data_IF_677977356924
#
_entry.id   IF_677977356924
#
_cell.length_a   1.000
_cell.length_b   1.000
_cell.length_c   1.000
_cell.angle_alpha   90.00
_cell.angle_beta   90.00
_cell.angle_gamma   90.00
#
_symmetry.space_group_name_H-M   'P 1'
#
loop_
_entity.id
_entity.type
_entity.pdbx_description
1 polymer ?
#
# COMPACT_ATOMS: atom_id res chain seq x y z
N UNK A 1 -8.44 -6.60 -15.07
CA UNK A 1 -7.34 -6.38 -14.17
C UNK A 1 -7.83 -5.65 -12.86
N UNK A 2 -7.72 -6.25 -11.88
CA UNK A 2 -8.00 -5.03 -10.54
C UNK A 2 -7.02 -5.11 -10.23
N UNK A 3 -6.42 -3.24 -9.82
CA UNK A 3 -5.32 -2.61 -9.43
C UNK A 3 -5.35 -3.09 -7.78
N UNK A 4 -4.77 -2.62 -7.01
CA UNK A 4 -4.60 -3.08 -5.48
C UNK A 4 -4.03 -2.04 -5.04
N UNK A 5 -4.00 -1.60 -4.07
CA UNK A 5 -3.09 -0.41 -3.56
C UNK A 5 -2.97 -0.63 -1.62
N UNK A 6 -2.27 -0.87 -0.96
CA UNK A 6 -2.15 -1.58 0.48
C UNK A 6 -1.46 -0.03 0.93
N UNK A 7 -1.89 0.41 2.15
CA UNK A 7 -1.14 1.50 3.27
C UNK A 7 -0.87 1.01 4.55
N UNK A 8 0.18 0.68 5.25
CA UNK A 8 0.58 0.35 6.20
C UNK A 8 1.28 0.98 7.21
N UNK A 9 1.79 1.48 8.66
CA UNK A 9 2.25 2.14 9.46
C UNK A 9 3.42 1.22 9.77
N UNK A 10 4.38 0.95 9.81
CA UNK A 10 5.50 0.46 10.01
C UNK A 10 5.39 -0.32 11.52
N UNK A 11 5.24 0.59 12.45
CA UNK A 11 5.13 0.22 14.25
C UNK A 11 3.76 -0.04 14.72
N UNK A 12 2.96 -0.67 13.59
CA UNK A 12 1.07 -1.04 13.79
C UNK A 12 1.44 -2.15 15.36
N UNK A 13 1.14 -1.85 16.39
CA UNK A 13 0.71 -2.85 17.26
C UNK A 13 -0.31 -3.86 17.15
N UNK A 14 -0.99 -3.69 16.58
CA UNK A 14 -2.29 -4.73 16.31
C UNK A 14 -1.84 -5.25 14.51
N UNK A 15 -1.47 -4.95 14.26
CA UNK A 15 -1.46 -5.91 12.57
C UNK A 15 0.16 -5.43 12.41
N UNK A 16 0.81 -7.09 12.33
CA UNK A 16 2.58 -7.11 11.66
C UNK A 16 2.77 -6.14 10.19
N UNK A 17 3.34 -5.59 10.37
CA UNK A 17 4.08 -5.30 9.06
C UNK A 17 4.63 -6.24 7.99
N UNK A 18 4.88 -7.10 8.99
CA UNK A 18 5.12 -8.50 7.74
C UNK A 18 4.32 -9.23 7.19
N UNK A 19 3.19 -9.29 7.67
CA UNK A 19 1.93 -9.29 6.76
C UNK A 19 2.06 -8.46 5.15
N UNK A 20 2.59 -7.42 4.92
CA UNK A 20 2.45 -6.70 3.52
C UNK A 20 3.97 -7.73 2.88
N UNK A 21 4.67 -8.13 3.42
CA UNK A 21 5.59 -8.85 2.46
C UNK A 21 4.82 -10.43 2.27
N UNK A 22 4.36 -10.78 3.10
CA UNK A 22 3.18 -12.30 3.32
C UNK A 22 2.51 -11.98 2.00
N UNK A 23 1.30 -11.00 2.01
CA UNK A 23 0.89 -10.82 1.04
C UNK A 23 1.47 -10.21 -0.48
N UNK A 24 2.43 -10.06 -0.50
CA UNK A 24 3.51 -9.39 -1.92
C UNK A 24 3.84 -11.10 -2.02
N UNK A 25 4.27 -12.26 -1.17
CA UNK A 25 4.32 -13.12 -1.87
C UNK A 25 3.23 -14.44 -2.41
N UNK A 26 2.64 -13.98 -1.77
CA UNK A 26 0.88 -14.84 -1.98
C UNK A 26 0.74 -14.21 -3.74
N UNK A 27 0.48 -12.91 -4.16
CA UNK A 27 0.21 -12.16 -4.80
C UNK A 27 1.05 -12.30 -6.42
N UNK A 28 2.35 -12.80 -5.91
CA UNK A 28 3.91 -12.74 -6.91
C UNK A 28 3.15 -14.46 -6.94
N UNK A 29 3.01 -15.51 -6.38
CA UNK A 29 2.77 -17.23 -6.84
C UNK A 29 1.55 -17.19 -7.34
N UNK A 30 0.79 -16.79 -7.38
CA UNK A 30 -0.48 -16.17 -7.69
C UNK A 30 -0.63 -15.43 -9.22
N UNK A 31 1.02 -15.08 -9.84
CA UNK A 31 1.17 -14.59 -10.70
C UNK A 31 0.05 -13.10 -11.16
N UNK A 32 0.27 -12.08 -10.40
CA UNK A 32 -0.60 -11.21 -10.44
C UNK A 32 -0.06 -10.27 -9.75
N UNK A 33 1.37 -10.29 -9.33
CA UNK A 33 2.47 -8.96 -8.97
C UNK A 33 2.32 -7.60 -9.50
N UNK A 34 2.11 -7.35 -10.96
CA UNK A 34 1.26 -6.23 -11.43
C UNK A 34 0.55 -5.64 -10.99
N UNK A 35 -0.64 -6.29 -10.10
CA UNK A 35 -1.78 -5.44 -9.55
C UNK A 35 -1.72 -5.13 -8.53
N UNK A 36 -0.62 -5.29 -7.50
CA UNK A 36 -0.03 -4.94 -6.21
C UNK A 36 1.11 -3.88 -6.08
N UNK A 37 0.84 -2.59 -5.22
CA UNK A 37 1.24 -1.91 -4.51
C UNK A 37 1.45 -1.90 -3.39
N UNK A 38 2.15 -1.62 -2.33
CA UNK A 38 2.20 -1.52 -1.15
C UNK A 38 3.21 -0.37 -0.99
N UNK A 39 2.29 0.56 -0.06
CA UNK A 39 3.31 1.93 0.31
C UNK A 39 3.26 2.04 2.26
N UNK A 40 3.99 2.16 2.52
CA UNK A 40 4.44 2.74 4.17
C UNK A 40 4.53 3.47 4.81
N UNK A 41 4.09 3.91 6.23
CA UNK A 41 4.63 5.27 6.75
C UNK A 41 5.39 4.42 7.89
N UNK A 42 7.12 5.22 8.63
CA UNK A 42 7.54 5.01 9.46
C UNK A 42 6.97 5.80 10.88
N UNK A 43 6.09 4.67 11.53
CA UNK A 43 4.94 5.69 12.15
C UNK A 43 4.53 4.60 13.07
N UNK A 44 4.41 4.86 14.47
CA UNK A 44 3.55 4.16 15.63
C UNK A 44 2.39 4.30 15.46
N UNK A 45 1.26 3.23 15.73
CA UNK A 45 -0.25 3.05 16.06
C UNK A 45 -0.77 2.81 14.62
N UNK A 46 -1.95 1.73 15.03
CA UNK A 46 -2.69 1.07 13.87
C UNK A 46 -3.91 2.20 13.15
N UNK A 47 -3.00 1.77 11.46
CA UNK A 47 -3.78 2.72 10.49
C UNK A 47 -4.03 4.43 10.73
N UNK A 48 -2.47 5.04 11.51
CA UNK A 48 -2.08 6.01 11.89
C UNK A 48 -1.68 6.90 11.03
N UNK A 49 -2.80 7.10 9.74
CA UNK A 49 -2.11 8.04 8.90
C UNK A 49 -3.13 9.37 8.57
N UNK A 50 -2.25 10.39 8.20
CA UNK A 50 -2.91 11.74 8.13
C UNK A 50 -4.61 11.62 6.74
N UNK A 51 -5.30 12.46 6.86
CA UNK A 51 -6.31 12.63 6.13
C UNK A 51 -5.59 13.09 4.42
N UNK A 52 -4.30 13.65 4.75
CA UNK A 52 -4.04 13.85 3.55
C UNK A 52 -3.17 12.91 2.95
N UNK A 53 -2.51 12.02 3.71
CA UNK A 53 -2.02 10.32 3.17
C UNK A 53 -2.78 9.72 2.91
N UNK A 54 -3.71 9.71 3.45
CA UNK A 54 -5.68 8.55 2.92
C UNK A 54 -6.03 9.07 1.79
N UNK A 55 -5.77 10.84 1.58
CA UNK A 55 -6.89 11.17 0.30
C UNK A 55 -5.48 10.91 -1.11
N UNK A 56 -4.50 11.24 -0.79
CA UNK A 56 -3.30 10.58 -1.62
C UNK A 56 -3.41 9.18 -1.87
N UNK A 57 -3.33 8.48 -0.90
CA UNK A 57 -3.17 6.86 -1.59
C UNK A 57 -4.61 6.93 -2.41
N UNK A 58 -5.77 7.43 -1.77
CA UNK A 58 -6.80 7.09 -2.95
C UNK A 58 -6.66 7.25 -4.02
N UNK A 59 -6.38 8.63 -4.52
CA UNK A 59 -6.40 9.44 -5.38
C UNK A 59 -5.34 8.96 -6.24
N UNK A 60 -3.96 8.23 -5.81
CA UNK A 60 -2.79 7.78 -6.58
C UNK A 60 -3.65 5.98 -7.50
N UNK A 61 -4.26 5.80 -6.31
CA UNK A 61 -5.07 4.06 -6.71
C UNK A 61 -6.23 4.65 -8.03
N UNK A 62 -7.11 5.74 -7.78
CA UNK A 62 -7.90 6.04 -8.75
C UNK A 62 -7.25 6.34 -9.97
N UNK A 63 -6.16 6.81 -10.04
CA UNK A 63 -5.14 6.79 -11.69
C UNK A 63 -4.75 6.43 -12.31
N UNK A 64 -4.44 5.25 -11.01
CA UNK A 64 -3.47 3.94 -12.07
C UNK A 64 -5.08 3.04 -12.73
N UNK A 65 -5.75 3.45 -11.70
CA UNK A 65 -7.36 2.64 -12.44
C UNK A 65 -7.88 3.64 -13.44
N UNK A 66 -7.67 4.24 -13.62
CA UNK A 66 -8.78 5.52 -14.64
C UNK A 66 -7.52 5.68 -15.89
N UNK A 67 -6.36 5.74 -15.51
CA UNK A 67 -5.21 6.52 -16.64
C UNK A 67 -4.05 5.20 -16.48
N UNK A 68 -3.93 4.42 -15.67
CA UNK A 68 -2.70 3.01 -15.85
C UNK A 68 -1.63 3.68 -15.17
N UNK A 69 -1.44 5.07 -14.49
CA UNK A 69 -0.84 5.72 -14.13
C UNK A 69 -0.30 5.03 -12.88
N UNK A 70 0.47 3.92 -12.86
CA UNK A 70 1.07 2.74 -11.64
C UNK A 70 1.57 3.90 -10.32
N UNK A 71 1.35 3.90 -9.24
CA UNK A 71 2.26 4.51 -8.05
C UNK A 71 3.25 3.78 -7.48
N UNK A 72 3.94 4.48 -7.59
CA UNK A 72 5.40 4.02 -6.31
C UNK A 72 5.23 3.39 -5.38
N UNK A 73 5.38 2.11 -4.75
CA UNK A 73 5.55 1.19 -3.93
C UNK A 73 6.74 1.64 -2.76
N UNK A 74 6.96 1.07 -1.76
CA UNK A 74 7.51 1.21 -0.58
C UNK A 74 7.56 2.08 0.48
N UNK A 75 8.55 2.49 1.71
CA UNK A 75 8.22 3.97 2.25
C UNK A 75 7.84 5.33 1.78
N UNK A 76 7.22 5.73 2.18
CA UNK A 76 7.01 7.03 1.93
C UNK A 76 7.57 8.10 3.24
N UNK A 77 7.67 9.32 2.76
CA UNK A 77 7.84 10.68 3.79
C UNK A 77 6.87 11.06 3.94
N UNK A 78 6.36 11.56 5.28
CA UNK A 78 5.16 12.51 6.03
C UNK A 78 5.22 13.56 5.21
#
# INVERSE_FOLDING_TARGET
>A
DTPVLTLHTTLDPDVPFSHEQQLANIVMTAGYSSRLVQQSYNRYGHCNFSPAEATSAFLRLADWVKRGVKPVGGALAP
#
